data_IF_741354514980
#
_entry.id   IF_741354514980
#
_cell.length_a   1.000
_cell.length_b   1.000
_cell.length_c   1.000
_cell.angle_alpha   90.00
_cell.angle_beta   90.00
_cell.angle_gamma   90.00
#
_symmetry.space_group_name_H-M   'P 1'
#
loop_
_entity.id
_entity.type
_entity.pdbx_description
1 polymer ?
#
# COMPACT_ATOMS: atom_id res chain seq x y z
N UNK A 1 4.95 -5.83 -26.06
CA UNK A 1 4.66 -4.48 -26.42
C UNK A 1 3.15 -4.30 -25.81
N UNK A 2 2.57 -5.56 -26.15
CA UNK A 2 1.23 -5.55 -25.79
C UNK A 2 0.85 -5.69 -24.02
N UNK A 3 1.62 -6.61 -23.25
CA UNK A 3 1.42 -6.33 -21.40
C UNK A 3 2.08 -5.56 -20.91
N UNK A 4 2.98 -4.33 -21.73
CA UNK A 4 3.17 -3.19 -20.81
C UNK A 4 2.26 -1.92 -21.19
N UNK A 5 1.77 -2.44 -22.01
CA UNK A 5 0.46 -1.09 -22.50
C UNK A 5 -0.61 -1.41 -21.62
N UNK A 6 -0.91 -2.65 -21.67
CA UNK A 6 -2.32 -3.32 -20.50
C UNK A 6 -1.90 -2.68 -19.25
N UNK A 7 -0.88 -2.93 -18.60
CA UNK A 7 -0.31 -2.45 -17.31
C UNK A 7 -0.39 -1.10 -17.27
N UNK A 8 0.11 -0.40 -18.25
CA UNK A 8 -0.11 0.89 -17.91
C UNK A 8 -1.83 2.04 -18.21
N UNK A 9 -2.42 1.31 -18.67
CA UNK A 9 -4.04 1.20 -18.70
C UNK A 9 -4.57 1.15 -17.58
N UNK A 10 -3.85 -0.61 -16.86
CA UNK A 10 -4.68 -0.49 -16.10
C UNK A 10 -3.98 0.13 -14.70
N UNK A 11 -3.03 0.64 -14.52
CA UNK A 11 -2.55 1.95 -13.26
C UNK A 11 -3.15 3.13 -13.68
N UNK A 12 -3.65 3.49 -14.73
CA UNK A 12 -4.64 5.09 -15.09
C UNK A 12 -6.27 4.60 -14.54
N UNK A 13 -6.84 3.40 -15.21
CA UNK A 13 -7.89 3.30 -14.97
C UNK A 13 -8.59 2.43 -13.66
N UNK A 14 -7.28 2.03 -12.84
CA UNK A 14 -7.96 1.07 -11.60
C UNK A 14 -8.06 2.09 -10.08
N UNK A 15 -7.03 3.59 -10.78
CA UNK A 15 -7.55 4.37 -9.53
C UNK A 15 -8.54 4.92 -9.29
N UNK A 16 -9.16 5.15 -10.43
CA UNK A 16 -10.69 5.87 -10.63
C UNK A 16 -11.51 4.81 -9.81
N UNK A 17 -11.73 3.68 -10.26
CA UNK A 17 -12.54 2.80 -9.63
C UNK A 17 -12.16 2.31 -8.27
N UNK A 18 -10.88 2.52 -8.02
CA UNK A 18 -10.44 1.74 -6.80
C UNK A 18 -10.75 2.89 -5.23
N UNK A 19 -10.22 3.98 -5.64
CA UNK A 19 -10.27 5.07 -4.70
C UNK A 19 -12.11 5.59 -4.22
N UNK A 20 -12.98 5.65 -4.99
CA UNK A 20 -14.10 5.87 -4.64
C UNK A 20 -14.69 4.20 -4.04
N UNK A 21 -14.68 3.28 -5.03
CA UNK A 21 -14.87 2.17 -4.04
C UNK A 21 -14.70 2.09 -2.39
N UNK A 22 -12.97 2.21 -2.27
CA UNK A 22 -12.54 2.09 -0.66
C UNK A 22 -13.54 3.30 0.10
N UNK A 23 -13.34 4.17 -0.27
CA UNK A 23 -14.09 5.12 0.65
C UNK A 23 -15.31 4.84 0.17
N UNK A 24 -16.30 4.35 -0.34
CA UNK A 24 -17.78 4.11 -0.43
C UNK A 24 -17.79 2.86 0.95
N UNK A 25 -16.82 1.54 1.06
CA UNK A 25 -16.60 0.39 1.45
C UNK A 25 -16.52 0.68 3.08
N UNK A 26 -15.40 2.02 3.12
CA UNK A 26 -15.36 2.07 4.39
C UNK A 26 -16.44 2.95 5.10
N UNK A 27 -16.85 3.51 4.10
CA UNK A 27 -18.32 4.74 4.95
C UNK A 27 -19.28 3.61 4.98
N UNK A 28 -19.80 2.53 4.48
CA UNK A 28 -20.76 1.81 4.98
C UNK A 28 -20.21 0.84 5.92
N UNK A 29 -18.90 0.56 6.44
CA UNK A 29 -18.47 0.03 7.36
C UNK A 29 -18.73 0.75 8.66
N UNK A 30 -18.14 2.24 8.68
CA UNK A 30 -18.24 3.04 10.01
C UNK A 30 -19.32 4.03 9.99
N UNK A 31 -20.09 4.02 8.89
CA UNK A 31 -20.92 4.99 9.03
C UNK A 31 -20.84 6.32 9.28
N UNK A 32 -19.56 7.09 9.19
CA UNK A 32 -18.72 8.22 9.08
C UNK A 32 -17.85 8.62 8.03
N UNK A 33 -18.60 9.63 7.07
CA UNK A 33 -17.34 9.73 6.03
C UNK A 33 -15.95 10.28 6.05
N UNK A 34 -15.82 10.68 7.28
CA UNK A 34 -14.06 11.30 7.84
C UNK A 34 -13.92 10.16 8.42
N UNK A 35 -14.16 9.55 8.83
CA UNK A 35 -13.44 8.21 9.30
C UNK A 35 -12.75 7.33 8.20
N UNK A 36 -14.19 7.48 7.38
CA UNK A 36 -13.37 6.44 5.97
C UNK A 36 -12.78 6.86 5.09
N UNK A 37 -12.15 8.26 5.05
CA UNK A 37 -11.87 9.05 4.66
C UNK A 37 -10.03 9.07 5.00
N UNK A 38 -10.23 9.09 6.63
CA UNK A 38 -9.14 9.15 7.15
C UNK A 38 -8.19 7.78 6.84
N UNK A 39 -9.07 6.77 6.83
CA UNK A 39 -8.74 5.29 6.78
C UNK A 39 -8.27 5.12 5.35
N UNK A 40 -9.27 5.35 4.43
CA UNK A 40 -8.37 5.45 3.08
C UNK A 40 -7.24 6.24 2.64
N UNK A 41 -7.44 7.72 3.63
CA UNK A 41 -6.32 8.78 2.70
C UNK A 41 -4.63 8.29 3.76
N UNK A 42 -4.92 7.42 4.75
CA UNK A 42 -3.41 7.36 5.31
C UNK A 42 -2.71 6.41 4.34
N UNK A 43 -2.97 4.68 3.58
CA UNK A 43 -2.11 4.59 2.71
C UNK A 43 -2.01 5.35 1.42
N UNK A 44 -2.74 6.25 1.16
CA UNK A 44 -2.56 6.74 0.12
C UNK A 44 -1.58 7.65 -0.43
N UNK A 45 -1.37 8.38 1.22
CA UNK A 45 -0.44 9.99 1.57
C UNK A 45 1.00 8.92 1.73
N UNK A 46 0.95 8.17 2.35
CA UNK A 46 2.14 6.98 2.74
C UNK A 46 3.14 6.67 1.20
N UNK A 47 2.33 6.15 0.69
CA UNK A 47 2.28 5.26 -1.10
C UNK A 47 2.75 6.43 -1.72
N UNK A 48 2.63 8.02 -1.69
CA UNK A 48 3.19 9.60 -2.30
C UNK A 48 4.73 9.31 -1.55
N UNK A 49 4.77 9.92 -0.46
CA UNK A 49 5.91 10.25 0.27
C UNK A 49 6.75 8.78 0.45
N UNK A 50 6.88 7.65 0.85
CA UNK A 50 7.56 7.04 0.74
C UNK A 50 8.46 6.44 -0.81
N UNK A 51 7.22 6.15 -1.83
CA UNK A 51 8.01 5.79 -2.92
C UNK A 51 8.69 7.18 -3.53
N UNK A 52 8.17 8.69 -3.67
CA UNK A 52 8.62 9.43 -3.92
C UNK A 52 10.26 9.69 -3.73
N UNK A 53 10.81 9.58 -2.18
CA UNK A 53 11.78 9.31 -1.43
C UNK A 53 12.53 8.43 -2.13
N UNK A 54 12.07 6.91 -1.96
CA UNK A 54 12.66 6.06 -2.61
C UNK A 54 13.30 6.31 -4.04
N UNK A 55 12.23 6.75 -4.88
CA UNK A 55 13.06 6.99 -6.21
C UNK A 55 13.84 8.05 -6.59
N UNK A 56 13.04 9.34 -6.37
CA UNK A 56 13.96 10.14 -6.39
C UNK A 56 14.85 10.59 -5.66
N UNK A 57 15.31 10.38 -4.47
CA UNK A 57 16.36 10.55 -3.51
C UNK A 57 17.12 9.22 -3.56
N UNK A 58 16.77 8.46 -3.34
CA UNK A 58 17.11 7.08 -2.48
C UNK A 58 18.00 6.39 -4.05
N UNK A 59 17.06 6.59 -4.85
CA UNK A 59 17.33 5.90 -6.45
C UNK A 59 17.21 3.97 -6.22
N UNK A 60 16.45 3.98 -5.23
CA UNK A 60 16.18 1.92 -4.94
C UNK A 60 15.55 1.90 -5.92
N UNK A 61 15.00 2.13 -6.58
CA UNK A 61 13.63 2.09 -8.20
C UNK A 61 13.26 3.20 -8.91
N UNK A 62 12.51 2.67 -9.85
CA UNK A 62 12.49 3.75 -10.79
C UNK A 62 11.44 2.96 -11.64
N UNK A 63 9.77 3.96 -11.58
CA UNK A 63 8.93 3.36 -12.97
C UNK A 63 9.33 4.31 -14.41
N UNK A 64 8.65 3.13 -15.17
CA UNK A 64 9.00 3.36 -16.82
C UNK A 64 7.54 3.56 -17.19
N UNK A 65 6.77 4.63 -16.88
CA UNK A 65 5.62 4.53 -17.43
C UNK A 65 5.13 6.14 -18.09
N UNK A 66 4.11 6.57 -18.82
CA UNK A 66 4.33 7.55 -19.47
C UNK A 66 4.11 8.91 -18.38
N UNK A 67 3.12 9.16 -17.76
CA UNK A 67 2.73 10.38 -16.35
C UNK A 67 3.95 9.73 -14.97
N UNK A 68 4.74 10.90 -15.29
CA UNK A 68 5.93 10.86 -14.30
C UNK A 68 6.05 12.27 -13.54
N UNK A 69 6.43 12.24 -11.97
CA UNK A 69 7.16 13.15 -11.66
C UNK A 69 8.42 12.60 -11.02
N UNK A 70 9.70 12.76 -11.45
CA UNK A 70 11.20 12.43 -11.65
C UNK A 70 10.77 10.87 -12.49
N UNK A 71 11.52 9.88 -11.24
CA UNK A 71 11.38 8.23 -11.47
C UNK A 71 9.86 7.95 -10.63
N UNK A 72 8.90 9.01 -10.11
CA UNK A 72 7.83 8.44 -9.57
C UNK A 72 6.12 8.76 -10.44
N UNK A 73 5.44 7.76 -10.36
CA UNK A 73 4.77 7.70 -11.56
C UNK A 73 3.67 8.01 -10.70
N UNK A 74 2.79 9.46 -10.71
CA UNK A 74 1.80 10.11 -10.31
C UNK A 74 0.60 9.53 -9.78
N UNK A 75 0.05 8.63 -10.81
CA UNK A 75 -1.07 7.77 -10.12
C UNK A 75 -0.77 6.65 -8.76
N UNK A 76 0.93 6.65 -8.39
CA UNK A 76 1.15 5.16 -7.40
C UNK A 76 0.12 5.28 -6.38
N UNK A 77 0.07 6.44 -5.19
CA UNK A 77 -0.42 6.20 -4.80
C UNK A 77 -2.16 6.53 -4.25
N UNK A 78 -2.65 6.54 -5.42
CA UNK A 78 -4.33 6.00 -5.46
C UNK A 78 -3.82 4.70 -5.80
N UNK A 79 -3.30 4.44 -6.31
CA UNK A 79 -3.41 2.97 -7.25
C UNK A 79 -3.02 1.70 -6.03
N UNK A 80 -1.79 2.21 -5.25
CA UNK A 80 -1.68 1.27 -4.27
C UNK A 80 -1.96 1.57 -2.89
N UNK A 81 -2.56 3.10 -2.69
CA UNK A 81 -3.60 2.82 -1.43
C UNK A 81 -4.85 2.69 -1.11
N UNK A 82 -5.43 2.83 -2.09
CA UNK A 82 -6.61 2.62 -2.36
C UNK A 82 -6.87 0.75 -2.54
N UNK A 83 -5.93 0.30 -3.42
CA UNK A 83 -5.90 -1.84 -3.23
C UNK A 83 -5.54 -1.58 -2.00
N UNK A 84 -4.57 -1.44 -1.06
CA UNK A 84 -4.27 -1.73 0.15
C UNK A 84 -5.52 -0.93 1.02
N UNK A 85 -6.55 -0.29 1.33
CA UNK A 85 -7.94 -0.04 2.10
C UNK A 85 -8.94 -1.09 1.69
N UNK A 86 -8.82 -1.29 0.41
CA UNK A 86 -9.51 -2.67 -0.21
C UNK A 86 -9.18 -4.03 0.63
N UNK A 87 -8.47 -4.05 0.47
CA UNK A 87 -7.54 -5.57 1.15
C UNK A 87 -7.74 -5.47 2.90
N UNK A 88 -7.92 -4.20 3.35
CA UNK A 88 -7.72 -4.43 4.77
C UNK A 88 -9.04 -4.21 5.00
N UNK A 89 -9.73 -4.16 4.39
CA UNK A 89 -11.83 -4.38 4.47
C UNK A 89 -11.45 -5.62 4.49
N UNK A 90 -11.10 -6.17 3.34
CA UNK A 90 -11.48 -7.67 2.85
C UNK A 90 -11.14 -8.50 4.49
N UNK A 91 -9.73 -8.41 4.75
CA UNK A 91 -9.30 -9.10 5.72
C UNK A 91 -9.35 -8.85 7.61
N UNK A 92 -10.17 -7.57 7.69
CA UNK A 92 -9.62 -6.77 9.11
C UNK A 92 -10.74 -7.54 10.10
N UNK A 93 -10.28 -7.77 11.07
CA UNK A 93 -11.36 -8.50 11.85
C UNK A 93 -11.73 -7.63 12.76
N UNK A 94 -13.09 -7.03 12.68
CA UNK A 94 -14.07 -6.19 13.94
C UNK A 94 -14.66 -6.42 14.86
N UNK A 95 -14.42 -8.18 15.20
CA UNK A 95 -14.19 -8.36 16.92
C UNK A 95 -14.11 -7.53 17.69
N UNK A 96 -15.14 -7.50 18.58
CA UNK A 96 -14.42 -7.07 20.04
C UNK A 96 -13.80 -7.76 20.73
N UNK A 97 -12.46 -7.12 21.42
CA UNK A 97 -11.41 -7.67 21.94
C UNK A 97 -10.47 -6.24 22.60
N UNK A 98 -9.49 -6.96 22.88
CA UNK A 98 -8.16 -6.16 23.47
C UNK A 98 -7.47 -5.16 21.94
N UNK A 99 -7.35 -3.94 22.09
CA UNK A 99 -7.14 -2.94 21.67
C UNK A 99 -5.48 -3.72 21.09
N UNK A 100 -4.70 -3.58 21.59
CA UNK A 100 -3.56 -4.42 21.22
C UNK A 100 -3.00 -5.49 20.66
N UNK A 101 -4.62 -6.22 21.04
CA UNK A 101 -4.07 -7.93 20.37
C UNK A 101 -4.55 -7.84 19.22
N UNK A 102 -6.32 -6.65 18.81
CA UNK A 102 -6.69 -6.41 17.55
C UNK A 102 -5.54 -6.06 16.34
N UNK A 103 -5.25 -5.14 17.36
CA UNK A 103 -4.26 -4.61 16.27
C UNK A 103 -3.14 -5.17 15.73
N UNK A 104 -2.55 -6.18 16.38
CA UNK A 104 -1.11 -6.90 16.06
C UNK A 104 -1.78 -7.60 15.19
N UNK A 105 -2.83 -8.42 15.50
CA UNK A 105 -3.55 -9.94 14.62
C UNK A 105 -3.83 -9.02 13.19
N UNK A 106 -4.50 -7.66 13.37
CA UNK A 106 -5.38 -7.32 12.35
C UNK A 106 -4.12 -6.82 11.08
N UNK A 107 -2.80 -5.74 12.03
CA UNK A 107 -1.48 -5.53 11.45
C UNK A 107 -0.99 -6.78 10.75
N UNK A 108 -0.74 -7.94 11.38
CA UNK A 108 0.18 -9.18 11.02
C UNK A 108 -0.99 -9.77 10.04
N UNK A 109 -2.47 -10.28 9.79
CA UNK A 109 -2.72 -10.64 8.51
C UNK A 109 -2.70 -9.61 7.36
N UNK A 110 -2.89 -8.51 7.54
CA UNK A 110 -2.87 -7.24 6.29
C UNK A 110 -1.33 -7.16 5.97
N UNK A 111 -0.85 -7.00 6.45
CA UNK A 111 1.02 -7.09 6.30
C UNK A 111 1.38 -8.14 5.21
N UNK A 112 0.70 -9.46 5.81
CA UNK A 112 1.18 -11.13 4.40
C UNK A 112 0.14 -10.79 3.78
N UNK A 113 -0.99 -10.23 3.62
CA UNK A 113 -1.76 -10.10 2.24
C UNK A 113 -1.31 -9.39 1.22
N UNK A 114 -0.97 -8.26 1.99
CA UNK A 114 0.08 -6.74 1.08
C UNK A 114 0.95 -7.34 0.60
N UNK A 115 2.17 -8.11 1.34
CA UNK A 115 3.07 -8.84 1.21
C UNK A 115 3.41 -9.63 0.06
N UNK A 116 2.17 -10.29 0.09
CA UNK A 116 2.11 -11.23 -0.81
C UNK A 116 1.43 -10.25 -2.37
N UNK A 117 0.20 -10.22 -2.00
CA UNK A 117 -0.22 -8.99 -3.51
C UNK A 117 0.83 -8.41 -4.14
N UNK A 118 1.56 -7.58 -3.56
CA UNK A 118 2.52 -6.89 -4.29
C UNK A 118 3.80 -7.73 -4.38
N UNK A 119 4.25 -8.92 -4.20
CA UNK A 119 5.18 -9.24 -4.78
C UNK A 119 5.16 -9.94 -6.04
N UNK A 120 3.77 -10.45 -5.97
CA UNK A 120 3.11 -10.89 -7.50
C UNK A 120 3.19 -9.85 -8.24
N UNK A 121 2.64 -8.70 -7.92
CA UNK A 121 2.40 -7.06 -9.09
C UNK A 121 3.78 -6.78 -8.69
N UNK A 122 4.58 -6.55 -8.48
CA UNK A 122 5.89 -5.98 -8.72
C UNK A 122 6.85 -7.13 -9.50
N UNK A 123 6.66 -8.31 -9.25
CA UNK A 123 7.03 -9.30 -10.57
C UNK A 123 6.42 -9.49 -11.89
N UNK A 124 4.84 -8.65 -12.21
CA UNK A 124 4.68 -8.35 -13.17
C UNK A 124 5.20 -7.53 -13.96
N UNK A 125 5.15 -6.30 -13.07
CA UNK A 125 5.59 -4.92 -13.35
C UNK A 125 6.89 -4.99 -13.63
N UNK A 126 8.01 -5.59 -13.12
CA UNK A 126 9.43 -5.96 -13.36
C UNK A 126 9.49 -6.49 -14.78
N UNK A 127 8.86 -7.80 -15.03
CA UNK A 127 8.64 -8.54 -16.25
C UNK A 127 8.02 -7.56 -17.61
N UNK A 128 7.57 -6.64 -16.99
CA UNK A 128 6.82 -5.60 -18.36
C UNK A 128 7.84 -4.91 -18.85
N UNK A 129 8.43 -4.52 -17.78
CA UNK A 129 9.90 -3.43 -18.41
C UNK A 129 9.19 -2.09 -17.80
N UNK A 130 7.91 -1.65 -16.66
CA UNK A 130 7.37 -0.86 -16.22
C UNK A 130 8.04 -0.20 -14.58
N UNK A 131 9.19 -0.90 -14.35
CA UNK A 131 9.49 -0.46 -13.01
C UNK A 131 10.87 -1.16 -12.85
N UNK A 132 11.82 -1.00 -12.74
CA UNK A 132 13.21 -1.69 -12.21
C UNK A 132 13.38 -1.05 -11.27
N UNK A 133 14.25 -2.11 -10.24
CA UNK A 133 14.52 -2.08 -9.01
C UNK A 133 15.53 -2.71 -8.43
N UNK A 134 16.57 -1.60 -7.85
CA UNK A 134 17.96 -1.82 -7.98
C UNK A 134 18.74 -2.44 -6.48
N UNK A 135 17.89 -3.69 -6.81
CA UNK A 135 18.31 -4.76 -5.78
C UNK A 135 19.90 -5.53 -6.16
N UNK A 136 20.52 -6.03 -4.71
CA UNK A 136 21.63 -6.74 -5.23
C UNK A 136 21.51 -7.91 -6.23
N UNK A 137 20.22 -8.47 -6.55
CA UNK A 137 19.83 -9.27 -7.30
C UNK A 137 19.60 -8.67 -8.85
N UNK A 138 19.53 -7.29 -9.14
CA UNK A 138 19.08 -6.97 -10.02
C UNK A 138 20.25 -6.51 -10.44
N UNK A 139 21.84 -6.28 -10.06
CA UNK A 139 23.45 -6.16 -10.20
C UNK A 139 23.71 -7.56 -10.62
N UNK A 140 23.25 -8.47 -10.10
CA UNK A 140 23.78 -10.08 -10.35
C UNK A 140 23.04 -10.56 -11.16
N UNK A 141 22.05 -9.62 -12.26
CA UNK A 141 21.35 -10.36 -13.16
C UNK A 141 20.21 -11.68 -12.78
N UNK A 142 19.95 -11.26 -11.38
CA UNK A 142 18.78 -12.42 -11.65
C UNK A 142 17.66 -12.44 -12.09
N UNK A 143 16.56 -13.47 -11.66
CA UNK A 143 15.22 -13.51 -12.53
C UNK A 143 14.57 -12.23 -11.57
N UNK A 144 13.35 -11.49 -12.22
CA UNK A 144 12.37 -10.72 -11.92
C UNK A 144 11.52 -11.14 -10.25
N UNK A 145 11.50 -12.55 -10.43
CA UNK A 145 11.01 -13.20 -8.86
C UNK A 145 12.07 -12.88 -7.74
N UNK A 146 13.11 -12.97 -8.16
CA UNK A 146 14.73 -12.93 -6.87
C UNK A 146 14.78 -11.97 -6.50
N UNK A 147 14.75 -10.58 -7.21
CA UNK A 147 14.32 -9.35 -7.43
C UNK A 147 13.57 -8.83 -6.83
N UNK A 148 12.00 -9.33 -6.50
CA UNK A 148 11.18 -9.18 -6.05
C UNK A 148 10.57 -9.21 -4.81
N UNK A 149 11.82 -10.25 -4.80
CA UNK A 149 11.52 -11.41 -3.08
C UNK A 149 12.75 -10.59 -2.43
N UNK A 150 13.86 -10.19 -2.95
CA UNK A 150 14.62 -9.52 -2.32
C UNK A 150 13.84 -7.79 -1.09
N UNK A 151 12.96 -8.15 -1.33
CA UNK A 151 12.16 -6.56 -1.15
C UNK A 151 10.98 -6.90 -0.49
N UNK A 152 10.35 -6.85 -1.58
CA UNK A 152 8.82 -7.40 -1.18
C UNK A 152 7.90 -7.57 -0.47
N UNK A 153 8.11 -8.87 0.26
CA UNK A 153 7.93 -9.18 1.44
C UNK A 153 8.01 -8.74 3.01
N UNK A 154 9.31 -8.09 2.90
CA UNK A 154 9.36 -7.14 3.85
C UNK A 154 9.04 -6.00 4.12
N UNK A 155 8.96 -5.41 3.30
CA UNK A 155 8.78 -3.60 2.74
C UNK A 155 7.28 -3.82 3.03
N UNK A 156 6.33 -4.53 1.93
CA UNK A 156 4.81 -4.19 2.12
C UNK A 156 4.55 -5.38 3.27
N UNK A 157 4.75 -5.90 3.63
CA UNK A 157 4.79 -6.78 5.28
C UNK A 157 4.74 -5.59 6.18
N UNK A 158 6.03 -4.79 6.42
CA UNK A 158 6.00 -3.89 7.47
C UNK A 158 4.70 -2.90 7.40
N UNK A 159 5.23 -2.57 5.67
CA UNK A 159 3.82 -1.03 5.36
C UNK A 159 1.90 -1.77 5.89
N UNK A 160 2.11 -3.06 5.59
CA UNK A 160 -0.03 -3.34 5.88
C UNK A 160 0.34 -3.45 7.31
N UNK A 161 1.61 -4.58 7.93
CA UNK A 161 1.43 -4.74 9.64
C UNK A 161 1.38 -2.82 9.76
N UNK A 162 1.65 -2.01 10.30
CA UNK A 162 1.77 -0.55 10.42
C UNK A 162 0.61 -0.08 10.24
N UNK A 163 0.16 -0.42 8.83
CA UNK A 163 -1.37 -0.02 8.33
C UNK A 163 -2.65 -0.35 9.70
N UNK A 164 -2.56 -1.70 9.61
CA UNK A 164 -3.71 -2.63 10.22
C UNK A 164 -3.61 -1.50 11.76
N UNK A 165 -2.22 -1.38 12.44
CA UNK A 165 -2.37 -0.71 13.33
C UNK A 165 -2.95 0.35 13.65
N UNK A 166 -2.35 1.00 12.56
CA UNK A 166 -3.29 2.64 11.95
C UNK A 166 -4.60 2.54 12.07
N UNK A 167 -5.28 1.45 11.43
CA UNK A 167 -6.87 1.57 11.29
C UNK A 167 -7.27 0.96 13.04
N UNK A 168 -6.77 0.54 13.59
CA UNK A 168 -7.15 0.25 14.92
C UNK A 168 -7.51 1.39 15.43
N UNK A 169 -6.58 2.24 15.88
CA UNK A 169 -5.84 3.39 16.35
C UNK A 169 -7.10 4.32 15.86
N UNK A 170 -7.51 4.64 14.45
CA UNK A 170 -8.46 5.37 14.30
C UNK A 170 -9.60 5.02 14.50
N UNK A 171 -10.16 3.63 14.59
CA UNK A 171 -11.33 3.03 14.96
C UNK A 171 -11.60 3.04 16.61
N UNK A 172 -10.51 2.98 16.94
CA UNK A 172 -10.30 2.89 18.41
C UNK A 172 -10.81 4.71 19.36
N UNK A 173 -10.17 5.73 18.41
CA UNK A 173 -9.85 7.16 18.83
C UNK A 173 -11.60 8.01 18.11
N UNK A 174 -11.76 6.84 17.46
CA UNK A 174 -13.82 7.95 16.92
C UNK A 174 -14.35 6.73 17.79
N UNK A 175 -13.95 5.71 18.03
CA UNK A 175 -15.29 5.29 19.57
C UNK A 175 -14.78 5.41 21.02
N UNK A 176 -13.79 7.00 21.17
CA UNK A 176 -13.57 7.44 22.28
C UNK A 176 -12.70 6.91 23.34
N UNK A 177 -11.90 5.80 22.61
CA UNK A 177 -10.38 4.63 23.02
C UNK A 177 -9.37 5.16 23.33
N UNK A 178 -9.37 6.22 23.09
CA UNK A 178 -7.63 7.19 22.72
C UNK A 178 -6.18 6.87 22.12
N UNK A 179 -6.75 6.54 20.59
CA UNK A 179 -6.15 5.84 19.77
C UNK A 179 -4.69 6.37 18.77
N UNK A 180 -5.06 7.56 19.33
CA UNK A 180 -4.33 8.65 18.63
C UNK A 180 -2.80 8.92 18.41
N UNK A 181 -1.83 8.36 19.58
CA UNK A 181 -0.54 7.99 19.15
C UNK A 181 0.40 7.22 18.10
N UNK A 182 -0.69 6.06 17.81
CA UNK A 182 -0.36 5.11 16.65
C UNK A 182 -0.30 5.76 15.48
N UNK A 183 -1.13 6.36 15.43
CA UNK A 183 -1.62 7.11 13.73
C UNK A 183 -0.56 7.86 13.70
N UNK A 184 -0.12 8.64 14.44
CA UNK A 184 1.24 9.81 14.19
C UNK A 184 2.96 8.74 13.72
N UNK A 185 2.82 7.89 14.85
CA UNK A 185 4.39 6.54 13.99
C UNK A 185 4.13 6.31 12.74
N UNK A 186 3.09 6.14 12.32
CA UNK A 186 2.78 5.40 11.39
C UNK A 186 3.10 6.27 10.23
N UNK A 187 2.95 7.53 10.10
CA UNK A 187 3.00 8.82 9.25
C UNK A 187 4.58 9.02 9.59
N UNK A 188 5.38 9.08 10.39
CA UNK A 188 6.55 9.47 10.60
C UNK A 188 7.53 8.20 10.44
N UNK A 189 7.17 7.26 10.31
CA UNK A 189 8.37 6.12 9.18
C UNK A 189 8.44 6.03 8.35
#
# INVERSE_FOLDING_TARGET
>A
MERRKLFEIYSYIAPTLLFPSALWLWYTKTGKISTAFMIVMLPVIVSYIVPAIGTNYLKLWEFKTRFMAGKFRIQHGFLFGSASAIFALAVFDFSKGSLVLMALKNGFVLGSVIALWNWIYDIYAIKSGTMAVYTKGYYLGKSEYEIAFDYAPVYFGVFGFIYGIAIESVLAAVAGAGGVVLVFVYLTM
#
